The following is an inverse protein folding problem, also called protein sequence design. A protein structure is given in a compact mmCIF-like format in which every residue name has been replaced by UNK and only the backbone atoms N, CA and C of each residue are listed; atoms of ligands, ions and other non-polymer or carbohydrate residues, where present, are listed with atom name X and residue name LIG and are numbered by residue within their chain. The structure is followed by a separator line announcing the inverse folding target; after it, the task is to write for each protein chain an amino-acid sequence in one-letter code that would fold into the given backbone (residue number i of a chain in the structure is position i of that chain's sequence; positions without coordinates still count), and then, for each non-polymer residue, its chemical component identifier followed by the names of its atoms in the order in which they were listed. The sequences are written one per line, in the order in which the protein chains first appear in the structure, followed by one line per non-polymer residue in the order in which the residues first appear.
data_IF_372798255057
#
_entry.id   IF_372798255057
#
_cell.length_a   1.000
_cell.length_b   1.000
_cell.length_c   1.000
_cell.angle_alpha   90.00
_cell.angle_beta   90.00
_cell.angle_gamma   90.00
#
_symmetry.space_group_name_H-M   'P 1'
#
loop_
_entity.id
_entity.type
_entity.pdbx_description
1 polymer ?
#
# COMPACT_ATOMS: atom_id res chain seq x y z
N UNK A 1 -25.02 -5.73 7.47
CA UNK A 1 -24.80 -4.79 6.00
C UNK A 1 -25.09 -5.34 4.98
N UNK A 2 -26.25 -5.40 4.07
CA UNK A 2 -26.34 -6.32 3.00
C UNK A 2 -25.08 -5.43 1.54
N UNK A 3 -24.64 -6.48 1.01
CA UNK A 3 -24.28 -6.20 0.33
C UNK A 3 -24.02 -6.65 -1.33
N UNK A 4 -24.51 -6.59 -2.23
CA UNK A 4 -24.89 -6.26 -3.68
C UNK A 4 -24.00 -6.06 -4.34
N UNK A 5 -24.20 -6.57 -5.48
CA UNK A 5 -23.41 -6.82 -7.47
C UNK A 5 -24.20 -5.37 -7.95
N UNK A 6 -23.59 -4.84 -8.70
CA UNK A 6 -24.30 -4.48 -9.85
C UNK A 6 -25.95 -4.24 -10.03
N UNK A 7 -26.34 -5.15 -10.40
CA UNK A 7 -27.44 -6.18 -10.99
C UNK A 7 -28.26 -5.76 -9.48
N UNK A 8 -27.82 -5.90 -8.55
CA UNK A 8 -28.89 -5.92 -6.76
C UNK A 8 -28.74 -7.06 -6.55
N UNK A 9 -28.57 -8.18 -6.97
CA UNK A 9 -27.78 -9.47 -6.47
C UNK A 9 -27.36 -9.81 -5.37
N UNK A 10 -27.87 -10.43 -4.10
CA UNK A 10 -27.06 -10.28 -2.51
C UNK A 10 -25.86 -11.16 -3.37
N UNK A 11 -24.69 -10.73 -2.28
CA UNK A 11 -23.21 -11.36 -2.95
C UNK A 11 -23.36 -12.53 -2.26
N UNK A 12 -23.59 -12.77 -0.82
CA UNK A 12 -23.60 -14.41 -0.47
C UNK A 12 -24.71 -15.32 -1.76
N UNK A 13 -25.71 -15.02 -2.06
CA UNK A 13 -26.76 -15.60 -2.98
C UNK A 13 -25.98 -15.63 -4.30
N UNK A 14 -25.66 -14.50 -5.01
CA UNK A 14 -25.27 -14.60 -6.64
C UNK A 14 -23.76 -15.92 -6.44
N UNK A 15 -23.34 -15.76 -5.35
CA UNK A 15 -22.10 -16.52 -4.74
C UNK A 15 -22.79 -18.46 -5.17
N UNK A 16 -23.78 -18.26 -4.44
CA UNK A 16 -24.56 -19.73 -4.61
C UNK A 16 -24.89 -20.28 -6.01
N UNK A 17 -25.86 -19.50 -6.40
CA UNK A 17 -26.13 -19.25 -7.80
C UNK A 17 -24.99 -19.15 -9.11
N UNK A 18 -24.12 -18.26 -8.88
CA UNK A 18 -23.72 -18.25 -10.00
C UNK A 18 -22.28 -19.23 -9.61
N UNK A 19 -21.60 -20.06 -9.25
CA UNK A 19 -20.67 -21.30 -8.57
C UNK A 19 -19.53 -20.55 -10.19
N UNK A 20 -18.58 -19.86 -9.91
CA UNK A 20 -17.42 -20.05 -10.82
C UNK A 20 -17.47 -20.37 -12.16
N UNK A 21 -18.28 -19.81 -13.21
CA UNK A 21 -18.10 -20.87 -14.61
C UNK A 21 -16.54 -21.16 -15.15
N UNK A 22 -16.05 -22.26 -14.92
CA UNK A 22 -14.68 -22.32 -15.31
C UNK A 22 -14.82 -21.21 -17.23
N UNK A 23 -13.86 -20.38 -17.13
CA UNK A 23 -13.99 -19.80 -18.31
C UNK A 23 -13.02 -20.86 -19.04
N UNK A 24 -13.43 -20.82 -20.89
CA UNK A 24 -12.20 -21.82 -20.99
C UNK A 24 -10.93 -20.93 -21.48
N UNK A 25 -10.04 -21.20 -20.45
CA UNK A 25 -8.97 -20.89 -21.22
C UNK A 25 -7.86 -21.27 -20.23
N UNK A 26 -6.74 -21.95 -21.57
CA UNK A 26 -5.82 -22.63 -21.74
C UNK A 26 -5.26 -22.42 -20.24
N UNK A 27 -3.99 -23.65 -19.97
CA UNK A 27 -2.99 -23.55 -19.23
C UNK A 27 -2.24 -22.74 -20.26
N UNK A 28 -1.66 -21.63 -19.31
CA UNK A 28 -0.78 -20.59 -19.20
C UNK A 28 0.68 -20.98 -19.81
N UNK A 29 0.77 -21.03 -21.17
CA UNK A 29 1.96 -21.45 -21.77
C UNK A 29 3.24 -20.30 -20.99
N UNK A 30 3.40 -21.24 -19.81
CA UNK A 30 4.85 -20.41 -19.11
C UNK A 30 5.87 -19.95 -20.04
N UNK A 31 6.04 -18.69 -20.45
CA UNK A 31 7.08 -18.09 -20.88
C UNK A 31 8.46 -18.56 -20.47
N UNK A 32 9.42 -19.48 -20.32
CA UNK A 32 10.92 -19.78 -19.59
C UNK A 32 11.27 -18.71 -20.78
N UNK A 33 11.35 -17.40 -19.93
CA UNK A 33 12.25 -16.18 -19.72
C UNK A 33 12.30 -16.43 -18.64
N UNK A 34 14.09 -16.01 -18.36
CA UNK A 34 14.75 -15.62 -17.30
C UNK A 34 14.09 -14.85 -15.95
N UNK A 35 14.02 -15.51 -14.54
CA UNK A 35 13.67 -15.06 -13.44
C UNK A 35 13.81 -13.38 -13.00
N UNK A 36 13.56 -12.67 -13.95
CA UNK A 36 13.51 -10.72 -13.91
C UNK A 36 11.86 -10.69 -13.51
N UNK A 37 11.54 -10.49 -12.98
CA UNK A 37 10.38 -9.31 -13.07
C UNK A 37 10.22 -8.18 -13.64
N UNK A 38 9.05 -8.28 -14.60
CA UNK A 38 8.48 -7.07 -15.71
C UNK A 38 9.12 -5.97 -15.36
N UNK A 39 9.78 -5.26 -14.38
CA UNK A 39 11.11 -4.20 -14.59
C UNK A 39 11.63 -3.84 -15.75
N UNK A 40 10.73 -2.58 -16.16
CA UNK A 40 11.84 -2.45 -17.49
C UNK A 40 13.44 -2.97 -17.38
N UNK A 41 14.11 -3.77 -18.08
CA UNK A 41 15.18 -3.99 -18.01
C UNK A 41 16.44 -2.69 -18.12
N UNK A 42 15.92 -1.69 -19.01
CA UNK A 42 16.74 -0.72 -19.23
C UNK A 42 16.48 0.31 -17.58
N UNK A 43 15.53 0.37 -16.79
CA UNK A 43 15.59 0.98 -15.69
C UNK A 43 16.52 0.73 -14.61
N UNK A 44 16.31 -0.72 -14.87
CA UNK A 44 17.34 -1.56 -13.63
C UNK A 44 19.02 -1.45 -14.06
N UNK A 45 19.04 -1.52 -15.73
CA UNK A 45 20.55 -1.25 -15.59
C UNK A 45 20.68 0.58 -15.51
N UNK A 46 19.87 1.01 -15.88
CA UNK A 46 19.99 3.18 -15.42
C UNK A 46 20.43 2.58 -14.14
N UNK A 47 19.45 2.43 -13.44
CA UNK A 47 19.82 2.20 -11.79
C UNK A 47 21.31 1.99 -11.37
N UNK A 48 21.19 0.64 -11.75
CA UNK A 48 22.97 0.23 -11.53
C UNK A 48 24.07 1.01 -12.45
N UNK A 49 23.72 1.63 -13.06
CA UNK A 49 24.62 2.45 -14.24
C UNK A 49 25.09 3.94 -13.05
N UNK A 50 23.82 4.38 -12.80
CA UNK A 50 23.33 5.72 -12.21
C UNK A 50 24.37 5.48 -9.90
N UNK A 51 24.25 4.39 -9.80
CA UNK A 51 24.70 4.37 -8.87
C UNK A 51 26.87 3.98 -8.65
N UNK A 52 27.11 3.44 -10.07
CA UNK A 52 28.79 3.01 -9.86
C UNK A 52 29.24 4.42 -10.20
N UNK A 53 28.83 5.44 -10.97
CA UNK A 53 29.52 6.65 -12.13
C UNK A 53 29.92 7.66 -10.91
N UNK A 54 29.23 7.81 -9.70
CA UNK A 54 29.29 9.29 -8.96
C UNK A 54 30.09 9.12 -8.25
N UNK A 55 30.22 7.70 -7.30
CA UNK A 55 30.73 7.38 -6.40
C UNK A 55 33.03 7.06 -6.75
N UNK A 56 32.62 6.52 -7.99
CA UNK A 56 33.94 6.02 -8.67
C UNK A 56 34.55 7.68 -9.11
N UNK A 57 33.67 8.63 -9.98
CA UNK A 57 34.18 10.23 -10.15
C UNK A 57 34.85 10.71 -8.74
N UNK A 58 34.04 10.70 -8.08
CA UNK A 58 34.66 11.77 -6.37
C UNK A 58 35.25 11.46 -5.96
N UNK A 59 35.99 9.80 -5.94
CA UNK A 59 36.80 9.08 -5.70
C UNK A 59 38.49 8.92 -6.17
N UNK A 60 37.73 9.32 -7.62
CA UNK A 60 38.90 9.67 -8.26
C UNK A 60 39.41 10.96 -8.63
N UNK A 61 38.79 11.77 -7.86
CA UNK A 61 39.40 13.38 -7.72
C UNK A 61 40.19 13.39 -6.92
N UNK A 62 39.42 12.82 -5.11
CA UNK A 62 40.31 13.29 -4.65
C UNK A 62 41.37 11.98 -4.46
N UNK A 63 41.49 11.27 -4.84
CA UNK A 63 42.91 10.22 -4.70
C UNK A 63 43.96 11.06 -5.58
N UNK A 64 43.18 11.80 -6.84
CA UNK A 64 44.38 12.37 -7.97
C UNK A 64 44.67 13.86 -6.92
N UNK A 65 43.70 14.52 -6.18
CA UNK A 65 44.30 15.43 -5.40
C UNK A 65 45.08 15.04 -4.29
N UNK A 66 45.37 13.86 -4.01
CA UNK A 66 45.98 13.41 -2.74
C UNK A 66 47.35 13.14 -3.64
N UNK A 67 47.38 12.10 -4.60
CA UNK A 67 48.56 12.16 -5.60
C UNK A 67 49.23 13.26 -5.88
N UNK A 68 48.43 14.87 -6.05
CA UNK A 68 49.00 16.23 -6.85
C UNK A 68 49.70 16.33 -5.26
N UNK A 69 49.24 16.61 -4.48
CA UNK A 69 48.79 17.18 -3.11
C UNK A 69 50.91 16.94 -2.23
N UNK A 70 50.70 15.29 -2.13
CA UNK A 70 51.55 14.47 -0.95
C UNK A 70 52.93 14.06 -1.61
N UNK A 71 53.21 14.07 -2.92
CA UNK A 71 54.43 13.59 -3.60
C UNK A 71 55.01 12.88 -3.29
N UNK A 72 54.84 11.93 -2.05
CA UNK A 72 55.39 10.47 -2.03
C UNK A 72 54.19 10.05 -0.99
N UNK A 73 53.80 8.75 -1.53
CA UNK A 73 53.06 7.62 -0.07
C UNK A 73 53.39 6.19 -0.61
N UNK A 74 54.77 6.27 0.34
CA UNK A 74 55.35 5.22 0.05
C UNK A 74 54.54 3.62 1.33
N UNK A 75 53.56 4.08 1.51
CA UNK A 75 52.83 3.12 2.41
C UNK A 75 51.55 2.82 2.06
N UNK A 76 51.83 1.61 1.05
CA UNK A 76 50.74 1.10 0.24
C UNK A 76 49.11 0.50 1.14
N UNK A 77 49.49 0.07 2.07
CA UNK A 77 48.31 -0.42 3.08
C UNK A 77 47.53 0.84 3.54
N UNK A 78 48.51 2.23 3.75
CA UNK A 78 47.48 3.80 3.83
C UNK A 78 47.11 4.23 2.63
N UNK A 79 47.60 3.85 1.57
CA UNK A 79 46.81 4.10 0.00
C UNK A 79 45.56 3.06 -0.43
N UNK A 80 45.32 1.56 0.19
CA UNK A 80 44.19 0.93 0.19
C UNK A 80 43.47 1.40 0.91
N UNK A 81 43.40 1.84 2.19
CA UNK A 81 43.08 1.91 3.57
C UNK A 81 42.38 3.64 2.98
N UNK A 82 42.96 4.56 2.53
CA UNK A 82 42.04 6.08 1.85
C UNK A 82 41.34 5.97 0.89
N UNK A 83 41.67 4.72 0.00
CA UNK A 83 41.34 4.39 -1.20
C UNK A 83 39.30 3.58 -1.00
N UNK A 84 39.71 2.71 -0.03
CA UNK A 84 38.13 1.89 0.35
C UNK A 84 37.52 3.28 1.39
N UNK A 85 38.05 3.89 1.89
CA UNK A 85 37.19 4.74 2.56
C UNK A 85 36.73 6.09 2.03
N UNK A 86 37.44 6.63 1.36
CA UNK A 86 36.86 7.60 0.11
C UNK A 86 35.55 6.90 -0.69
N UNK A 87 35.72 5.90 -1.25
CA UNK A 87 34.86 4.86 -2.15
C UNK A 87 33.81 4.64 -1.58
N UNK A 88 33.80 4.59 -0.15
CA UNK A 88 32.96 3.82 0.45
C UNK A 88 32.29 5.08 0.97
N UNK A 89 32.90 6.39 1.52
CA UNK A 89 32.20 8.04 1.82
C UNK A 89 31.34 8.36 0.82
N UNK A 90 31.91 7.91 -0.21
CA UNK A 90 31.27 8.57 -1.71
C UNK A 90 30.15 7.88 -1.91
N UNK A 91 29.58 6.44 -1.85
CA UNK A 91 28.48 5.46 -2.12
C UNK A 91 28.12 6.05 -0.79
N UNK A 92 28.01 6.45 0.36
CA UNK A 92 26.89 7.00 1.06
C UNK A 92 26.58 8.04 1.01
N UNK A 93 27.25 9.38 0.46
CA UNK A 93 27.00 10.74 -0.46
C UNK A 93 26.30 10.61 -0.91
N UNK A 94 26.38 9.60 -2.28
CA UNK A 94 25.38 9.42 -3.49
C UNK A 94 24.14 9.08 -3.10
N UNK A 95 24.31 8.03 -1.86
CA UNK A 95 23.03 7.48 -1.51
C UNK A 95 21.92 8.32 -0.77
N UNK A 96 22.68 9.16 0.11
CA UNK A 96 22.38 10.39 1.03
C UNK A 96 21.49 11.06 -0.59
N UNK A 97 22.49 11.65 -0.90
CA UNK A 97 21.78 12.52 -2.06
C UNK A 97 20.84 12.14 -2.77
N UNK A 98 20.61 10.85 -2.89
CA UNK A 98 19.64 10.99 -3.69
C UNK A 98 18.40 10.57 -3.39
N UNK A 99 18.94 9.87 -1.84
CA UNK A 99 16.84 9.68 -0.78
C UNK A 99 16.36 11.61 -0.71
N UNK A 100 17.56 12.38 -0.64
CA UNK A 100 17.30 13.69 -0.51
C UNK A 100 16.55 14.43 -1.81
N UNK A 101 17.21 14.03 -2.86
CA UNK A 101 16.34 14.27 -3.94
C UNK A 101 15.09 13.73 -4.08
N UNK A 102 15.13 12.47 -4.00
CA UNK A 102 13.75 11.83 -4.43
C UNK A 102 12.73 12.38 -3.75
N UNK A 103 13.18 12.82 -2.16
CA UNK A 103 11.99 13.31 -1.10
C UNK A 103 11.83 14.47 -1.73
N UNK A 104 12.56 15.10 -2.27
CA UNK A 104 12.59 16.56 -2.83
C UNK A 104 11.60 16.62 -4.19
N UNK A 105 11.79 16.06 -4.98
CA UNK A 105 11.73 15.64 -6.45
C UNK A 105 10.09 15.03 -6.53
N UNK A 106 9.78 14.12 -4.93
CA UNK A 106 8.43 13.33 -5.16
C UNK A 106 7.85 13.88 -3.93
N UNK A 107 8.28 15.02 -3.27
CA UNK A 107 7.57 16.18 -2.88
C UNK A 107 6.08 16.08 -3.09
N UNK A 108 5.15 15.57 -2.00
CA UNK A 108 3.70 15.98 -2.30
C UNK A 108 3.60 17.60 -2.06
N UNK A 109 2.66 17.66 -3.65
CA UNK A 109 2.27 19.12 -3.89
C UNK A 109 1.27 20.41 -2.95
N UNK A 110 1.92 21.37 -2.77
CA UNK A 110 1.65 22.09 -1.57
C UNK A 110 -0.26 22.18 -1.94
N UNK A 111 -1.07 21.67 -2.76
CA UNK A 111 -2.57 21.83 -2.76
C UNK A 111 -3.30 20.41 -1.97
N UNK A 112 -2.30 19.68 -1.55
CA UNK A 112 -2.45 18.17 -0.97
C UNK A 112 -2.09 18.22 0.84
N UNK A 113 -3.33 18.52 1.06
CA UNK A 113 -2.10 18.89 2.87
C UNK A 113 -2.26 17.38 3.26
N UNK A 114 -1.31 17.15 4.26
CA UNK A 114 -0.86 15.78 4.86
C UNK A 114 -1.90 15.63 5.86
N UNK A 115 -1.84 16.84 6.54
CA UNK A 115 -2.76 17.23 7.92
C UNK A 115 -4.23 16.92 7.66
N UNK A 116 -4.86 15.85 8.19
CA UNK A 116 -6.15 15.18 8.11
C UNK A 116 -7.30 16.03 9.23
N UNK A 117 -8.17 17.03 9.22
CA UNK A 117 -8.58 17.98 10.52
C UNK A 117 -9.71 16.55 10.81
N UNK A 118 -10.21 16.95 11.83
CA UNK A 118 -11.00 16.35 12.46
C UNK A 118 -12.26 17.07 13.18
N UNK A 119 -13.70 17.56 12.52
CA UNK A 119 -13.91 16.70 11.05
C UNK A 119 -13.19 17.00 9.81
N UNK A 120 -13.51 15.71 9.07
CA UNK A 120 -12.44 16.46 7.66
C UNK A 120 -13.78 17.27 6.81
N UNK A 121 -15.20 16.84 6.94
CA UNK A 121 -16.37 17.67 6.41
C UNK A 121 -17.15 17.99 8.09
N UNK A 122 -18.20 19.04 8.02
CA UNK A 122 -19.23 18.76 8.83
C UNK A 122 -20.43 17.72 8.46
N UNK A 123 -20.93 16.54 8.90
CA UNK A 123 -21.88 16.07 8.65
C UNK A 123 -23.41 15.86 9.70
N UNK A 124 -24.16 15.54 9.15
CA UNK A 124 -25.23 15.76 10.62
C UNK A 124 -24.97 14.81 11.42
N UNK A 125 -25.01 13.66 10.95
CA UNK A 125 -24.39 12.42 11.27
C UNK A 125 -24.06 11.33 10.85
N UNK A 126 -23.72 10.10 11.98
CA UNK A 126 -22.63 9.14 11.25
C UNK A 126 -23.64 7.37 10.83
N UNK A 127 -24.08 7.81 9.39
CA UNK A 127 -24.54 6.25 8.72
C UNK A 127 -23.87 5.13 8.93
N UNK A 128 -22.79 5.53 8.09
CA UNK A 128 -21.66 4.27 8.12
C UNK A 128 -20.27 4.85 8.56
N UNK A 129 -19.96 3.19 8.83
CA UNK A 129 -18.25 3.20 9.82
C UNK A 129 -17.67 2.65 8.98
N UNK A 130 -16.32 2.62 8.05
CA UNK A 130 -16.06 1.53 6.69
C UNK A 130 -14.54 1.67 7.59
N UNK A 131 -13.80 0.67 7.77
CA UNK A 131 -12.44 -0.15 7.94
C UNK A 131 -11.95 0.27 6.83
N UNK A 132 -10.50 0.31 6.71
CA UNK A 132 -9.29 -0.02 5.69
C UNK A 132 -8.25 -1.05 6.50
N UNK A 133 -8.00 -1.89 5.51
CA UNK A 133 -6.58 -2.14 5.73
C UNK A 133 -5.38 -2.37 4.97
N UNK A 134 -4.44 -2.42 5.26
CA UNK A 134 -3.41 -2.65 3.57
C UNK A 134 -3.59 -4.18 3.46
N UNK A 135 -2.29 -4.66 2.15
CA UNK A 135 -2.67 -5.54 2.07
C UNK A 135 -1.89 -7.17 2.76
N UNK A 136 -2.97 -7.72 3.14
CA UNK A 136 -3.05 -8.57 3.55
C UNK A 136 -1.87 -10.21 2.82
N UNK A 137 -0.66 -9.92 3.29
CA UNK A 137 0.48 -10.95 3.24
C UNK A 137 0.65 -11.94 3.74
N UNK A 138 0.97 -12.98 2.91
CA UNK A 138 1.81 -14.13 3.60
C UNK A 138 2.14 -14.57 4.42
N UNK A 139 1.35 -15.18 5.62
CA UNK A 139 2.29 -15.54 7.10
C UNK A 139 3.40 -16.67 6.56
N UNK A 140 3.65 -17.53 6.01
CA UNK A 140 5.02 -18.41 5.85
C UNK A 140 5.46 -18.71 7.56
N UNK A 141 4.35 -19.54 7.84
CA UNK A 141 4.36 -20.34 9.11
C UNK A 141 4.04 -19.79 10.46
N UNK A 142 4.02 -18.33 10.40
CA UNK A 142 3.62 -17.60 11.09
C UNK A 142 1.98 -17.69 11.30
N UNK A 143 1.24 -18.20 12.51
CA UNK A 143 0.02 -17.64 13.21
C UNK A 143 -0.10 -16.32 13.16
N UNK A 144 -1.52 -15.61 12.72
CA UNK A 144 -1.77 -14.37 12.80
C UNK A 144 -2.46 -14.04 13.79
N UNK A 145 -2.20 -12.99 14.92
CA UNK A 145 -2.78 -12.65 16.01
C UNK A 145 -3.03 -10.86 15.74
N UNK A 146 -4.11 -10.36 16.83
CA UNK A 146 -4.54 -9.43 16.93
C UNK A 146 -4.04 -8.92 18.00
N UNK A 147 -3.81 -7.75 18.14
CA UNK A 147 -4.11 -7.07 20.09
C UNK A 147 -5.13 -6.74 20.17
N UNK A 148 -5.44 -6.06 21.41
CA UNK A 148 -6.64 -6.15 21.82
C UNK A 148 -6.88 -4.21 21.36
N UNK A 149 -5.84 -3.88 21.54
CA UNK A 149 -6.27 -2.02 20.33
C UNK A 149 -6.47 -2.03 18.97
N UNK A 150 -6.25 -2.94 18.34
CA UNK A 150 -6.56 -3.25 16.98
C UNK A 150 -7.71 -3.76 17.17
N UNK A 151 -8.35 -4.81 17.73
CA UNK A 151 -9.41 -5.01 17.72
C UNK A 151 -10.77 -3.74 17.71
N UNK A 152 -10.66 -3.11 19.35
CA UNK A 152 -11.23 -2.39 19.77
C UNK A 152 -11.37 -1.28 18.99
N UNK A 153 -9.83 -0.62 17.68
CA UNK A 153 -10.14 0.14 17.23
C UNK A 153 -11.34 0.42 15.95
N UNK A 154 -12.05 -0.79 15.39
CA UNK A 154 -13.03 -1.73 14.46
C UNK A 154 -14.31 -2.24 15.62
N UNK A 155 -13.91 -2.36 16.17
CA UNK A 155 -15.31 -3.29 16.99
C UNK A 155 -15.56 -2.55 18.57
N UNK A 156 -16.07 -1.19 18.43
CA UNK A 156 -16.49 -0.60 19.50
C UNK A 156 -18.16 -1.04 19.43
N UNK A 157 -18.43 -1.63 20.62
CA UNK A 157 -20.20 -2.32 20.40
C UNK A 157 -21.19 -1.77 19.73
N UNK A 158 -21.50 -0.26 20.56
CA UNK A 158 -22.20 0.85 20.24
C UNK A 158 -22.03 1.62 18.81
N UNK A 159 -21.03 1.64 18.33
CA UNK A 159 -20.79 2.15 16.61
C UNK A 159 -20.13 1.63 15.70
N UNK A 160 -19.78 0.57 16.21
CA UNK A 160 -18.34 0.26 15.57
C UNK A 160 -18.26 -0.08 13.98
N UNK A 161 -17.23 -0.26 13.24
CA UNK A 161 -16.87 -0.54 12.33
C UNK A 161 -18.02 -1.50 11.26
N UNK A 162 -18.85 -1.49 10.38
CA UNK A 162 -19.57 -2.48 10.03
C UNK A 162 -19.26 -3.62 8.86
N UNK A 163 -18.07 -2.36 8.03
CA UNK A 163 -17.48 -3.34 6.98
C UNK A 163 -15.90 -2.65 7.35
N UNK A 164 -15.16 -3.85 7.31
CA UNK A 164 -13.77 -3.48 6.42
C UNK A 164 -13.37 -3.90 5.45
N UNK A 165 -12.56 -2.88 4.72
CA UNK A 165 -12.03 -3.35 3.22
C UNK A 165 -10.38 -4.08 3.52
N UNK A 166 -10.11 -4.77 2.42
CA UNK A 166 -8.97 -5.05 2.60
C UNK A 166 -8.46 -5.49 1.64
N UNK A 167 -7.56 -5.64 0.92
CA UNK A 167 -6.94 -6.30 0.15
C UNK A 167 -5.95 -7.91 0.19
N UNK A 168 -6.50 -8.76 -0.18
CA UNK A 168 -6.00 -10.30 0.02
C UNK A 168 -4.88 -10.63 -1.33
N UNK A 169 -3.33 -10.01 -1.13
CA UNK A 169 -2.52 -10.49 -1.66
C UNK A 169 -1.89 -12.11 -2.05
N UNK A 170 -2.85 -12.34 -3.11
CA UNK A 170 -2.91 -13.74 -3.72
C UNK A 170 -3.84 -14.65 -3.46
N UNK A 171 -3.59 -15.75 -3.27
CA UNK A 171 -5.21 -16.53 -3.40
C UNK A 171 -4.97 -17.71 -2.27
N UNK A 172 -6.03 -18.33 -1.33
CA UNK A 172 -6.22 -19.33 -0.84
C UNK A 172 -5.64 -20.50 -1.19
N UNK A 173 -4.68 -21.38 -0.63
CA UNK A 173 -4.14 -22.39 -1.18
C UNK A 173 -3.69 -22.90 -0.12
N UNK A 174 -3.39 -24.05 0.57
CA UNK A 174 -3.08 -24.67 1.37
C UNK A 174 -1.18 -25.40 1.37
N UNK A 175 -1.01 -25.50 -0.39
CA UNK A 175 0.51 -25.94 -0.29
C UNK A 175 1.23 -24.91 -0.45
N UNK A 176 2.38 -24.87 -0.30
CA UNK A 176 3.36 -23.87 -0.07
C UNK A 176 3.73 -23.37 -1.27
N UNK A 177 3.69 -21.97 -1.54
CA UNK A 177 4.27 -21.26 -2.70
C UNK A 177 5.41 -21.04 -3.03
N UNK A 178 5.88 -21.25 -4.03
CA UNK A 178 6.73 -21.17 -5.06
C UNK A 178 7.19 -19.51 -4.55
N UNK A 179 8.49 -19.60 -4.70
CA UNK A 179 9.40 -18.12 -4.44
C UNK A 179 8.86 -16.83 -4.74
N UNK A 180 8.37 -16.89 -5.98
CA UNK A 180 7.70 -15.67 -6.34
C UNK A 180 6.18 -15.55 -6.49
N UNK A 181 5.87 -16.69 -6.04
CA UNK A 181 4.05 -16.22 -5.79
C UNK A 181 3.56 -16.48 -4.51
N UNK A 182 2.47 -15.95 -4.83
CA UNK A 182 1.43 -15.43 -3.25
C UNK A 182 0.39 -16.69 -3.26
N UNK A 183 0.09 -17.64 -1.86
CA UNK A 183 -0.78 -18.39 -1.77
C UNK A 183 -0.83 -18.17 0.03
N UNK A 184 -1.63 -18.46 0.40
CA UNK A 184 -2.26 -18.67 1.98
C UNK A 184 -2.90 -19.56 2.50
N UNK A 185 -2.55 -20.16 3.66
CA UNK A 185 -3.13 -21.37 3.81
C UNK A 185 -4.68 -20.67 4.40
N UNK A 186 -5.47 -21.79 4.22
CA UNK A 186 -7.22 -21.10 4.66
C UNK A 186 -7.39 -20.62 6.50
N UNK A 187 -6.17 -21.57 6.96
CA UNK A 187 -6.16 -21.01 8.41
C UNK A 187 -6.06 -19.08 8.65
N UNK A 188 -5.65 -18.51 7.63
CA UNK A 188 -5.65 -17.01 7.46
C UNK A 188 -7.06 -16.36 7.73
N UNK A 189 -7.96 -17.13 7.30
CA UNK A 189 -9.25 -16.93 6.84
C UNK A 189 -9.90 -16.76 8.45
N UNK A 190 -9.82 -17.60 9.02
CA UNK A 190 -10.17 -17.94 10.40
C UNK A 190 -9.08 -17.17 11.30
N UNK A 191 -8.01 -16.91 11.09
CA UNK A 191 -7.06 -15.89 12.08
C UNK A 191 -7.65 -14.09 11.76
N UNK A 192 -7.63 -14.16 10.31
CA UNK A 192 -8.43 -12.75 9.78
C UNK A 192 -10.05 -12.31 10.57
N UNK A 193 -11.17 -13.21 10.95
CA UNK A 193 -12.18 -13.64 11.70
C UNK A 193 -11.89 -13.03 13.10
N UNK A 194 -10.82 -13.18 13.81
CA UNK A 194 -10.63 -12.28 14.91
C UNK A 194 -10.51 -11.06 14.98
N UNK A 195 -10.33 -10.50 13.55
CA UNK A 195 -10.88 -9.10 13.84
C UNK A 195 -12.03 -8.73 13.81
N UNK A 196 -12.73 -9.54 13.58
CA UNK A 196 -14.26 -9.10 12.44
C UNK A 196 -14.89 -9.07 13.61
N UNK A 197 -15.20 -9.93 15.03
CA UNK A 197 -16.51 -9.54 16.20
C UNK A 197 -18.00 -9.83 15.04
N UNK A 198 -18.54 -8.07 14.78
CA UNK A 198 -19.57 -8.27 14.67
C UNK A 198 -19.66 -7.86 13.18
N UNK A 199 -18.56 -7.35 12.87
CA UNK A 199 -18.30 -6.35 11.50
C UNK A 199 -18.06 -7.53 9.94
N UNK A 200 -18.78 -7.31 8.99
CA UNK A 200 -17.63 -8.04 8.09
C UNK A 200 -16.78 -7.62 6.89
N UNK A 201 -15.73 -8.66 6.49
CA UNK A 201 -14.47 -8.28 5.52
C UNK A 201 -14.80 -8.48 3.99
N UNK A 202 -14.42 -7.49 3.50
CA UNK A 202 -14.38 -7.37 1.97
C UNK A 202 -13.30 -7.70 1.36
N UNK A 203 -12.65 -8.74 1.18
CA UNK A 203 -11.71 -9.02 0.26
C UNK A 203 -11.53 -8.23 -0.86
N UNK A 204 -10.82 -7.15 -1.73
CA UNK A 204 -10.45 -7.28 -2.74
C UNK A 204 -9.12 -8.18 -3.29
N UNK A 205 -9.41 -9.09 -4.73
CA UNK A 205 -8.61 -9.78 -5.37
C UNK A 205 -8.36 -9.52 -6.66
N UNK A 206 -8.37 -7.86 -6.82
CA UNK A 206 -7.85 -7.47 -7.86
C UNK A 206 -6.05 -6.92 -7.69
N UNK A 207 -5.35 -7.70 -7.64
CA UNK A 207 -3.55 -7.89 -7.40
C UNK A 207 -3.25 -8.81 -8.19
N UNK A 208 -1.75 -8.06 -8.26
CA UNK A 208 -0.81 -9.33 -9.59
C UNK A 208 -0.65 -10.85 -9.02
N UNK A 209 -1.02 -10.96 -7.71
CA UNK A 209 -0.94 -12.21 -8.01
C UNK A 209 -1.56 -13.12 -7.43
N UNK A 210 -3.32 -12.62 -7.57
CA UNK A 210 -4.62 -13.17 -7.64
C UNK A 210 -5.05 -14.61 -8.71
N UNK A 211 -3.67 -14.36 -10.13
CA UNK A 211 -3.59 -15.10 -10.56
C UNK A 211 -2.23 -15.90 -10.92
N UNK A 212 -1.65 -16.56 -9.57
CA UNK A 212 -0.09 -17.01 -9.85
C UNK A 212 -0.07 -18.13 -10.04
N UNK A 213 -1.61 -19.23 -10.12
CA UNK A 213 -1.23 -20.37 -10.42
C UNK A 213 -2.54 -20.92 -10.96
N UNK A 214 -3.25 -19.60 -11.92
CA UNK A 214 -4.02 -19.93 -12.91
C UNK A 214 -5.69 -20.15 -12.65
N UNK A 215 -6.02 -19.71 -13.40
CA UNK A 215 -7.76 -19.18 -12.89
C UNK A 215 -8.43 -20.23 -12.04
N UNK A 216 -8.11 -22.27 -12.83
CA UNK A 216 -8.46 -22.72 -11.73
C UNK A 216 -8.44 -22.58 -10.32
N UNK A 217 -7.33 -22.62 -9.60
CA UNK A 217 -6.73 -22.26 -8.47
C UNK A 217 -7.21 -20.74 -7.81
N UNK A 218 -7.60 -19.93 -8.71
CA UNK A 218 -8.10 -18.99 -8.39
C UNK A 218 -9.51 -19.21 -8.08
N UNK A 219 -10.39 -20.01 -8.94
CA UNK A 219 -11.68 -20.02 -8.59
C UNK A 219 -11.91 -21.26 -7.50
N UNK A 220 -10.83 -22.13 -7.06
CA UNK A 220 -11.09 -22.77 -5.89
C UNK A 220 -10.99 -22.00 -4.59
N UNK A 221 -9.75 -20.86 -4.81
CA UNK A 221 -9.67 -19.90 -3.44
C UNK A 221 -10.54 -19.35 -3.07
N UNK A 222 -11.75 -19.24 -4.10
CA UNK A 222 -12.98 -17.93 -4.07
C UNK A 222 -14.11 -19.01 -3.37
N UNK A 223 -13.74 -20.03 -3.68
CA UNK A 223 -14.97 -20.94 -3.11
C UNK A 223 -14.82 -21.29 -1.59
N UNK A 224 -13.70 -21.44 -1.07
CA UNK A 224 -13.06 -21.22 0.30
C UNK A 224 -13.26 -20.16 0.59
N UNK A 225 -12.84 -19.01 0.15
CA UNK A 225 -14.02 -17.27 1.04
C UNK A 225 -14.80 -17.81 1.46
N UNK A 226 -16.26 -18.14 0.33
CA UNK A 226 -17.10 -17.82 0.33
C UNK A 226 -17.85 -18.91 1.45
N UNK A 227 -17.04 -19.94 1.45
CA UNK A 227 -17.80 -20.71 2.96
C UNK A 227 -17.45 -20.16 4.07
N UNK A 228 -16.65 -18.95 4.08
CA UNK A 228 -16.49 -18.30 5.78
C UNK A 228 -17.28 -17.48 5.82
N UNK A 229 -18.09 -17.83 6.86
CA UNK A 229 -18.59 -16.31 7.46
C UNK A 229 -18.31 -14.87 7.49
N UNK A 230 -18.93 -14.06 6.58
CA UNK A 230 -18.33 -12.58 7.31
C UNK A 230 -17.39 -12.41 6.77
N UNK A 231 -17.51 -12.84 5.38
CA UNK A 231 -16.21 -13.02 4.47
C UNK A 231 -16.79 -12.82 3.31
N UNK A 232 -16.73 -11.17 2.29
CA UNK A 232 -17.14 -11.51 0.72
C UNK A 232 -16.18 -10.83 0.15
N UNK A 233 -15.69 -10.86 -1.06
CA UNK A 233 -14.83 -10.93 -1.67
C UNK A 233 -15.19 -9.65 -3.39
N UNK A 234 -14.70 -9.31 -4.10
CA UNK A 234 -14.58 -8.46 -5.09
C UNK A 234 -13.50 -8.28 -5.89
N UNK A 235 -13.52 -7.41 -6.74
CA UNK A 235 -12.20 -6.73 -7.54
C UNK A 235 -11.85 -7.86 -9.07
N UNK A 236 -13.08 -8.78 -9.25
CA UNK A 236 -12.77 -9.25 -9.91
C UNK A 236 -13.52 -9.02 -11.59
N UNK A 237 -13.56 -9.40 -12.56
CA UNK A 237 -14.17 -9.02 -13.60
C UNK A 237 -15.74 -8.93 -13.63
N UNK A 238 -16.53 -9.67 -12.99
CA UNK A 238 -17.83 -10.12 -12.56
C UNK A 238 -18.17 -9.29 -11.83
N UNK A 239 -17.34 -8.93 -11.06
CA UNK A 239 -17.74 -8.09 -9.42
C UNK A 239 -16.51 -7.69 -9.39
N UNK A 240 -16.65 -6.05 -10.40
CA UNK A 240 -15.58 -5.57 -10.26
C UNK A 240 -15.66 -4.76 -9.24
N UNK A 241 -17.14 -3.82 -8.25
CA UNK A 241 -17.35 -2.92 -7.63
C UNK A 241 -18.82 -4.37 -6.66
N UNK A 242 -18.84 -3.56 -5.51
CA UNK A 242 -19.98 -3.76 -4.37
C UNK A 242 -20.99 -2.65 -3.99
N UNK A 243 -22.27 -3.01 -4.08
CA UNK A 243 -22.83 -1.83 -3.44
C UNK A 243 -22.95 -2.37 -2.06
N UNK A 244 -23.54 -1.32 -1.05
CA UNK A 244 -23.55 -1.23 0.27
C UNK A 244 -24.73 -0.30 0.80
N UNK A 245 -25.73 -1.02 1.15
CA UNK A 245 -26.84 -0.52 2.11
C UNK A 245 -28.12 -0.06 0.79
N UNK A 246 -28.49 -0.52 0.02
CA UNK A 246 -29.64 -0.09 -1.03
C UNK A 246 -28.84 0.93 -2.15
N UNK A 247 -27.45 0.56 -2.04
CA UNK A 247 -26.67 0.98 -3.18
C UNK A 247 -26.52 2.26 -3.09
N UNK A 248 -26.29 2.93 -1.93
CA UNK A 248 -25.37 4.17 -1.10
C UNK A 248 -24.13 4.06 -1.49
N UNK A 249 -23.78 3.31 -0.92
CA UNK A 249 -21.80 3.38 -1.32
C UNK A 249 -21.48 2.50 -2.48
N UNK A 250 -20.59 2.82 -3.08
CA UNK A 250 -20.25 1.97 -4.56
C UNK A 250 -18.81 1.89 -3.87
N UNK A 251 -18.47 0.75 -4.05
CA UNK A 251 -16.98 0.13 -3.35
C UNK A 251 -16.22 -0.46 -4.63
N UNK A 252 -15.43 0.16 -5.27
CA UNK A 252 -14.59 -0.41 -6.44
C UNK A 252 -13.28 -0.89 -6.60
N UNK A 253 -12.76 -1.86 -7.13
CA UNK A 253 -11.29 -2.08 -7.61
C UNK A 253 -10.84 -2.33 -8.85
N UNK A 254 -9.59 -2.26 -8.93
CA UNK A 254 -8.86 -2.68 -10.29
C UNK A 254 -7.48 -2.28 -10.14
N UNK A 255 -6.69 -3.69 -10.64
CA UNK A 255 -5.39 -3.72 -10.51
C UNK A 255 -4.62 -2.97 -11.73
N UNK A 256 -3.23 -2.29 -11.93
CA UNK A 256 -2.76 -2.13 -12.55
C UNK A 256 -1.47 -3.04 -12.92
N UNK A 257 -1.29 -3.83 -12.27
CA UNK A 257 -0.67 -5.13 -12.19
C UNK A 257 -0.96 -6.56 -12.21
N UNK A 258 -0.70 -7.49 -12.99
CA UNK A 258 -0.57 -8.80 -13.14
C UNK A 258 0.59 -9.77 -13.75
N UNK A 259 0.69 -10.31 -12.69
CA UNK A 259 2.24 -11.63 -13.06
C UNK A 259 1.30 -12.22 -14.18
N UNK A 260 0.53 -12.64 -14.48
CA UNK A 260 0.25 -13.18 -15.69
C UNK A 260 -0.33 -12.35 -16.70
N UNK A 261 0.23 -12.80 -18.42
CA UNK A 261 -0.93 -12.07 -19.37
C UNK A 261 -2.24 -12.25 -19.27
N UNK A 262 -2.74 -13.15 -19.34
CA UNK A 262 -4.91 -13.02 -18.75
C UNK A 262 -5.04 -11.74 -17.91
N UNK A 263 -6.05 -11.22 -18.02
CA UNK A 263 -6.88 -10.32 -17.52
C UNK A 263 -8.28 -11.21 -17.13
N UNK A 264 -8.40 -12.19 -17.43
CA UNK A 264 -9.88 -12.72 -17.64
C UNK A 264 -10.37 -13.01 -15.99
N UNK A 265 -9.60 -12.89 -14.89
CA UNK A 265 -10.52 -13.16 -13.63
C UNK A 265 -10.45 -11.72 -12.97
N UNK A 266 -9.80 -10.63 -13.02
CA UNK A 266 -9.37 -9.74 -11.88
C UNK A 266 -9.74 -8.43 -12.94
N UNK A 267 -9.87 -7.75 -12.49
CA UNK A 267 -10.59 -5.89 -12.71
C UNK A 267 -9.50 -5.24 -13.03
N UNK A 268 -9.14 -5.02 -14.52
CA UNK A 268 -7.89 -4.42 -14.38
C UNK A 268 -7.66 -3.02 -14.13
N UNK A 269 -6.69 -2.27 -13.85
CA UNK A 269 -6.95 -0.98 -14.37
C UNK A 269 -6.27 -0.44 -15.73
N UNK A 270 -8.11 0.56 -15.80
CA UNK A 270 -7.73 1.35 -17.01
C UNK A 270 -8.47 2.64 -16.88
N UNK A 271 -8.62 3.59 -17.83
CA UNK A 271 -9.42 4.72 -17.27
C UNK A 271 -10.79 4.75 -17.67
N UNK A 272 -10.97 4.22 -19.16
CA UNK A 272 -12.79 3.63 -19.74
C UNK A 272 -12.92 2.21 -18.77
N UNK A 273 -12.19 1.54 -18.47
CA UNK A 273 -12.91 0.68 -17.48
C UNK A 273 -13.09 1.00 -15.97
N UNK A 274 -12.02 1.45 -15.20
CA UNK A 274 -12.80 2.66 -13.84
C UNK A 274 -13.98 3.74 -14.01
N UNK A 275 -14.36 4.01 -15.01
CA UNK A 275 -15.59 5.28 -15.29
C UNK A 275 -16.24 4.59 -15.75
N UNK A 276 -16.63 2.80 -15.89
CA UNK A 276 -17.73 1.83 -15.82
C UNK A 276 -17.98 1.28 -14.33
N UNK A 277 -17.25 1.43 -14.01
CA UNK A 277 -17.36 1.10 -11.75
C UNK A 277 -18.06 2.63 -11.35
N UNK A 278 -17.81 3.51 -11.92
CA UNK A 278 -18.40 4.69 -11.14
C UNK A 278 -19.84 4.76 -11.22
N UNK A 279 -20.72 4.61 -9.55
CA UNK A 279 -22.24 4.83 -9.78
C UNK A 279 -22.52 6.31 -9.47
N UNK A 280 -23.18 6.67 -10.11
CA UNK A 280 -24.13 8.37 -9.99
C UNK A 280 -24.65 8.15 -8.76
N UNK A 281 -24.42 9.64 -8.03
CA UNK A 281 -25.29 9.52 -7.24
C UNK A 281 -25.15 8.82 -5.68
N UNK A 282 -24.04 8.17 -6.00
CA UNK A 282 -23.53 7.36 -4.77
C UNK A 282 -22.53 7.89 -4.01
N UNK A 283 -21.76 7.38 -2.82
CA UNK A 283 -20.62 7.74 -1.93
C UNK A 283 -19.76 6.54 -2.71
N UNK A 284 -18.55 6.60 -3.66
CA UNK A 284 -17.82 6.19 -4.40
C UNK A 284 -16.44 6.18 -3.61
N UNK A 285 -16.07 4.79 -3.50
CA UNK A 285 -14.63 3.98 -3.03
C UNK A 285 -13.81 3.68 -3.69
N UNK A 286 -12.58 3.90 -4.31
CA UNK A 286 -11.75 3.57 -5.30
C UNK A 286 -10.97 2.53 -4.27
N UNK A 287 -10.49 1.61 -4.65
CA UNK A 287 -9.35 0.17 -3.79
C UNK A 287 -8.54 0.16 -5.22
N UNK A 288 -7.64 0.79 -5.73
CA UNK A 288 -6.35 0.38 -6.29
C UNK A 288 -5.25 -0.21 -6.28
N UNK A 289 -4.84 -1.11 -6.86
CA UNK A 289 -4.16 -2.23 -6.89
C UNK A 289 -3.02 -1.34 -7.38
N UNK A 290 -1.73 -0.55 -7.22
CA UNK A 290 -1.11 0.54 -8.01
C UNK A 290 0.04 0.63 -7.54
N UNK A 291 0.97 1.34 -8.73
CA UNK A 291 2.33 1.98 -8.46
C UNK A 291 3.52 0.73 -8.30
N UNK A 292 4.35 1.26 -8.26
CA UNK A 292 5.75 0.09 -7.74
C UNK A 292 5.61 -1.08 -6.76
N UNK A 293 5.93 -1.68 -6.42
CA UNK A 293 6.26 -2.34 -5.22
C UNK A 293 7.32 -1.99 -4.56
N UNK A 294 7.67 -1.70 -3.15
CA UNK A 294 8.58 -0.88 -2.51
C UNK A 294 9.14 0.71 -2.40
N UNK A 295 7.89 1.35 -3.07
CA UNK A 295 8.02 2.64 -3.76
C UNK A 295 7.63 3.48 -2.20
N UNK A 296 8.32 3.98 -1.86
CA UNK A 296 8.00 4.66 -0.32
C UNK A 296 7.52 6.49 -0.97
N UNK A 297 8.20 6.83 -2.30
CA UNK A 297 7.70 8.11 -2.32
C UNK A 297 6.62 8.47 -3.54
N UNK A 298 5.50 8.76 -3.64
CA UNK A 298 4.88 8.57 -4.59
C UNK A 298 4.91 10.07 -5.95
N UNK A 299 4.97 9.19 -6.91
CA UNK A 299 5.74 9.73 -8.26
C UNK A 299 4.70 11.05 -8.40
N UNK A 300 5.10 12.25 -9.12
CA UNK A 300 3.99 13.01 -9.25
C UNK A 300 3.19 12.59 -10.64
N UNK A 301 3.12 11.90 -11.68
CA UNK A 301 2.38 11.04 -11.93
C UNK A 301 1.27 10.70 -11.47
N UNK A 302 1.48 9.33 -10.55
CA UNK A 302 0.28 9.63 -9.51
C UNK A 302 -0.53 10.07 -8.84
N UNK A 303 0.21 11.01 -8.55
CA UNK A 303 -0.44 12.29 -7.85
C UNK A 303 -1.48 13.55 -8.43
N UNK A 304 -0.68 13.27 -9.33
CA UNK A 304 -1.92 14.20 -10.37
C UNK A 304 -3.10 13.35 -10.99
N UNK A 305 -2.79 12.48 -11.37
CA UNK A 305 -3.61 11.23 -11.47
C UNK A 305 -5.13 10.61 -10.75
N UNK A 306 -4.41 10.72 -9.41
CA UNK A 306 -5.63 10.52 -8.27
C UNK A 306 -6.00 11.53 -8.02
N UNK A 307 -5.68 12.88 -8.24
CA UNK A 307 -6.19 14.21 -8.11
C UNK A 307 -7.38 14.09 -9.40
N UNK A 308 -7.29 13.82 -10.51
CA UNK A 308 -7.88 13.91 -11.40
C UNK A 308 -9.07 12.89 -11.10
N UNK A 309 -8.90 11.76 -10.51
CA UNK A 309 -9.87 10.79 -10.52
C UNK A 309 -10.51 11.38 -9.05
N UNK A 310 -10.04 12.47 -8.68
CA UNK A 310 -11.25 12.98 -7.17
C UNK A 310 -11.46 13.98 -7.78
N UNK A 311 -11.55 14.69 -8.39
CA UNK A 311 -11.74 16.34 -8.74
C UNK A 311 -12.16 16.20 -10.52
N UNK A 312 -11.18 15.61 -11.57
CA UNK A 312 -11.56 16.12 -12.90
C UNK A 312 -11.80 15.01 -13.53
N UNK A 313 -12.70 14.17 -13.01
CA UNK A 313 -12.87 13.44 -14.33
C UNK A 313 -14.25 13.02 -15.11
N UNK A 314 -14.97 14.55 -15.58
CA UNK A 314 -15.80 14.61 -16.17
C UNK A 314 -16.89 14.20 -15.68
N UNK A 315 -17.27 15.05 -14.32
CA UNK A 315 -18.80 14.28 -13.04
C UNK A 315 -18.26 13.13 -12.23
N UNK A 316 -17.66 12.07 -12.32
CA UNK A 316 -17.21 10.72 -11.93
C UNK A 316 -16.34 10.90 -11.17
N UNK A 317 -16.46 11.52 -10.33
CA UNK A 317 -15.60 11.79 -9.36
C UNK A 317 -15.63 10.81 -7.58
N UNK A 318 -14.51 10.20 -7.70
CA UNK A 318 -14.48 9.91 -6.16
C UNK A 318 -14.40 10.20 -5.19
N UNK A 319 -15.14 9.79 -4.38
CA UNK A 319 -14.79 10.23 -3.15
C UNK A 319 -13.78 9.84 -1.73
N UNK A 320 -13.67 8.75 -2.09
CA UNK A 320 -12.36 8.07 -1.50
C UNK A 320 -11.59 7.15 -1.87
N UNK A 321 -9.88 7.26 -2.24
CA UNK A 321 -8.87 6.40 -3.07
C UNK A 321 -8.33 5.42 -1.88
N UNK A 322 -8.29 4.78 -1.29
CA UNK A 322 -7.31 3.51 -0.78
C UNK A 322 -6.60 2.94 -1.78
N UNK A 323 -5.31 2.91 -1.85
CA UNK A 323 -4.38 2.22 -2.43
C UNK A 323 -3.87 1.38 -2.10
N UNK A 324 -3.08 0.08 -2.80
CA UNK A 324 -2.73 -1.01 -2.39
C UNK A 324 -1.51 -1.16 -3.48
N UNK A 325 -0.64 -2.59 -2.81
CA UNK A 325 0.30 -3.10 -4.01
C UNK A 325 2.07 -2.66 -3.38
N UNK A 326 2.30 -0.99 -3.08
CA UNK A 326 3.88 -0.79 -2.39
C UNK A 326 3.86 -1.20 -1.43
N UNK A 327 3.12 -2.11 -0.67
CA UNK A 327 3.44 -2.80 0.59
C UNK A 327 4.37 -1.96 1.56
N UNK A 328 4.42 -0.26 1.58
CA UNK A 328 4.89 0.27 1.99
C UNK A 328 4.09 1.47 2.39
N UNK A 329 3.74 2.41 3.70
CA UNK A 329 2.88 2.97 3.91
C UNK A 329 3.26 4.54 3.04
N UNK A 330 2.41 4.99 2.52
CA UNK A 330 2.63 6.20 1.59
C UNK A 330 1.32 7.03 2.80
N UNK A 331 2.10 8.58 2.28
CA UNK A 331 0.71 9.49 1.90
C UNK A 331 -0.37 9.37 2.35
N UNK A 332 -1.20 9.81 2.92
CA UNK A 332 -2.34 10.16 2.76
C UNK A 332 -2.62 12.11 2.78
N UNK A 333 -3.63 12.46 1.46
CA UNK A 333 -4.18 13.58 1.60
C UNK A 333 -5.74 13.68 1.36
N UNK A 334 -5.65 15.16 1.23
CA UNK A 334 -6.67 15.57 1.27
C UNK A 334 -6.86 16.48 0.37
N UNK A 335 -7.98 16.52 -0.72
CA UNK A 335 -8.38 16.79 -2.22
C UNK A 335 -9.39 17.96 -1.73
N UNK A 336 -9.65 18.91 -2.07
CA UNK A 336 -10.52 20.24 -2.56
C UNK A 336 -11.57 19.89 -3.78
N UNK A 337 -12.62 19.73 -3.57
CA UNK A 337 -13.71 19.93 -4.59
C UNK A 337 -14.79 21.10 -4.20
N UNK A 338 -14.26 22.04 -5.25
CA UNK A 338 -15.25 23.52 -5.47
C UNK A 338 -16.37 23.27 -5.38
N UNK A 339 -18.01 23.53 -4.81
CA UNK A 339 -18.90 23.58 -5.54
C UNK A 339 -19.65 25.05 -6.70
N UNK A 340 -19.61 24.60 -7.50
CA UNK A 340 -20.03 25.41 -8.57
C UNK A 340 -21.71 25.82 -8.79
N UNK A 341 -21.30 27.05 -9.47
CA UNK A 341 -22.83 27.65 -9.73
C UNK A 341 -23.04 27.45 -11.18
N UNK A 342 -24.21 27.82 -11.65
CA UNK A 342 -24.67 27.49 -12.88
C UNK A 342 -23.58 28.08 -13.89
N UNK A 343 -22.65 29.10 -13.31
CA UNK A 343 -21.98 29.82 -14.89
C UNK A 343 -20.18 29.37 -14.62
N UNK A 344 -20.28 28.01 -13.54
CA UNK A 344 -19.24 27.31 -13.35
C UNK A 344 -18.40 28.07 -12.08
N UNK A 345 -18.41 29.11 -11.40
CA UNK A 345 -17.48 29.93 -10.54
C UNK A 345 -18.02 29.06 -9.28
N UNK A 346 -16.99 29.03 -7.93
CA UNK A 346 -17.17 28.66 -6.66
C UNK A 346 -18.15 29.41 -6.30
N UNK A 347 -19.26 28.43 -5.76
CA UNK A 347 -20.47 29.22 -4.71
C UNK A 347 -19.93 29.77 -3.18
N UNK A 348 -19.77 31.06 -2.82
CA UNK A 348 -19.14 31.19 -1.40
C UNK A 348 -19.84 31.01 -0.53
N UNK A 349 -19.19 31.03 0.81
CA UNK A 349 -20.03 31.29 2.25
C UNK A 349 -20.26 32.21 3.07
N UNK A 350 -20.70 32.19 3.74
CA UNK A 350 -20.93 33.95 4.60
C UNK A 350 -19.70 34.94 4.96
N UNK A 351 -18.48 34.05 5.17
CA UNK A 351 -17.48 34.84 4.81
C UNK A 351 -16.50 35.03 3.81
N UNK A 352 -17.11 34.70 2.04
CA UNK A 352 -16.13 34.84 1.11
C UNK A 352 -15.60 33.52 0.79
N UNK A 353 -15.49 32.84 1.74
CA UNK A 353 -14.90 31.29 1.07
C UNK A 353 -15.40 30.48 0.14
N UNK A 354 -14.54 30.09 -0.72
CA UNK A 354 -15.33 29.00 -1.76
C UNK A 354 -15.97 27.58 -0.97
N UNK A 355 -17.06 27.57 -1.03
CA UNK A 355 -17.27 26.16 -0.82
C UNK A 355 -17.48 24.99 -1.16
N UNK A 356 -17.13 24.09 -0.84
CA UNK A 356 -16.78 22.36 -1.21
C UNK A 356 -16.91 21.32 -0.24
N UNK A 357 -16.25 20.56 -0.61
CA UNK A 357 -16.24 18.99 0.03
C UNK A 357 -14.89 18.58 0.03
N UNK A 358 -13.97 18.34 1.55
CA UNK A 358 -12.83 17.09 1.27
C UNK A 358 -13.13 16.09 1.03
N UNK A 359 -12.52 15.29 -0.15
CA UNK A 359 -12.27 13.57 -0.07
C UNK A 359 -10.57 13.25 -0.23
N UNK A 360 -10.43 12.14 0.29
CA UNK A 360 -9.67 11.45 0.41
C UNK A 360 -8.48 10.82 -0.31
N UNK A 361 -7.15 10.78 -0.35
CA UNK A 361 -6.43 9.55 -1.21
C UNK A 361 -5.22 9.50 -0.04
N UNK A 362 -5.60 7.87 0.26
CA UNK A 362 -4.21 7.34 0.65
C UNK A 362 -3.63 6.18 -0.38
N UNK A 363 -2.09 6.81 -0.81
CA UNK A 363 -1.67 6.12 -1.91
C UNK A 363 -1.39 4.99 -1.53
N UNK A 364 -1.25 4.40 -0.44
CA UNK A 364 -0.98 3.07 -0.13
C UNK A 364 -1.15 3.10 1.45
N UNK A 365 -1.67 1.93 1.87
CA UNK A 365 -1.79 1.25 3.37
C UNK A 365 -0.78 0.65 3.52
N UNK A 366 0.19 0.03 3.41
CA UNK A 366 1.70 -0.59 3.52
C UNK A 366 1.00 -2.05 3.62
N UNK A 367 1.52 -2.98 4.38
CA UNK A 367 0.76 -3.94 5.14
C UNK A 367 0.10 -4.47 6.16
N UNK A 368 -1.03 -4.93 6.03
CA UNK A 368 -1.60 -5.28 7.23
C UNK A 368 -0.97 -6.48 7.96
N UNK A 369 -0.61 -7.25 7.10
CA UNK A 369 0.12 -8.69 7.64
C UNK A 369 1.50 -8.98 6.84
N UNK A 370 2.35 -9.25 7.32
CA UNK A 370 3.59 -10.36 6.13
C UNK A 370 4.79 -11.04 7.43
N UNK A 371 4.42 -12.51 6.78
CA UNK A 371 5.60 -13.66 7.06
C UNK A 371 6.82 -13.25 6.19
N UNK A 372 7.35 -12.59 5.65
CA UNK A 372 8.47 -12.36 4.94
C UNK A 372 9.80 -12.30 5.93
N UNK A 373 10.57 -13.12 5.76
CA UNK A 373 12.22 -13.17 6.73
C UNK A 373 12.69 -12.39 6.96
N UNK A 374 13.86 -12.68 7.13
CA UNK A 374 15.32 -12.24 7.95
C UNK A 374 15.78 -10.49 6.99
N UNK A 375 15.55 -11.33 5.47
CA UNK A 375 16.36 -10.25 4.20
C UNK A 375 15.56 -9.47 3.92
N UNK A 376 14.34 -9.54 4.15
CA UNK A 376 12.96 -8.07 3.97
C UNK A 376 12.40 -7.56 5.03
N UNK A 377 12.90 -7.60 6.54
CA UNK A 377 12.18 -7.47 7.31
C UNK A 377 11.63 -6.29 7.39
N UNK A 378 12.15 -5.66 7.19
CA UNK A 378 12.38 -3.87 7.65
C UNK A 378 11.19 -3.34 6.87
N UNK A 379 10.95 -3.58 5.65
CA UNK A 379 10.02 -3.19 4.56
C UNK A 379 8.69 -3.53 4.48
N UNK A 380 8.66 -4.89 5.35
CA UNK A 380 7.19 -5.26 4.89
C UNK A 380 6.42 -5.15 6.43
N UNK A 381 6.89 -5.33 7.58
CA UNK A 381 6.08 -5.62 8.96
C UNK A 381 5.71 -4.14 9.00
N UNK A 382 5.33 -3.42 8.50
CA UNK A 382 4.54 -1.89 8.63
C UNK A 382 2.94 -1.60 7.85
N UNK A 383 2.10 -1.38 8.34
CA UNK A 383 0.95 -0.79 7.80
C UNK A 383 0.15 0.23 8.51
N UNK A 384 -1.00 0.20 8.11
CA UNK A 384 -2.26 1.57 8.44
C UNK A 384 -3.38 0.58 8.57
N UNK A 385 -3.95 1.18 9.37
CA UNK A 385 -5.53 0.96 9.36
C UNK A 385 -6.06 2.32 9.03
N UNK A 386 -7.11 2.34 8.63
CA UNK A 386 -8.06 3.64 8.94
C UNK A 386 -9.56 3.01 9.18
N UNK A 387 -10.36 3.90 9.70
CA UNK A 387 -11.89 4.28 9.65
C UNK A 387 -11.89 5.36 9.49
N UNK A 388 -13.69 5.35 8.48
CA UNK A 388 -14.00 6.83 7.94
C UNK A 388 -15.75 6.48 8.67
N UNK A 389 -15.91 7.53 9.49
CA UNK A 389 -17.33 8.15 9.43
C UNK A 389 -17.97 8.70 8.09
N UNK A 390 -19.12 8.55 7.64
CA UNK A 390 -19.75 8.78 6.54
C UNK A 390 -21.24 9.28 6.40
N UNK A 391 -21.24 10.20 6.27
CA UNK A 391 -22.66 11.16 6.63
C UNK A 391 -23.19 11.90 5.37
N UNK A 392 -23.97 12.37 5.66
CA UNK A 392 -25.19 13.52 5.29
C UNK A 392 -24.21 14.72 5.35
N UNK A 393 -24.06 15.66 4.23
CA UNK A 393 -23.08 16.90 4.52
C UNK A 393 -24.08 17.81 4.88
N UNK A 394 -23.58 18.31 5.99
CA UNK A 394 -24.48 19.55 6.33
C UNK A 394 -25.00 20.56 5.66
N UNK A 395 -24.13 21.05 4.94
CA UNK A 395 -24.59 22.44 3.49
C UNK A 395 -24.98 21.60 2.34
N UNK A 396 -25.17 19.79 2.31
CA UNK A 396 -26.07 19.38 1.05
C UNK A 396 -26.69 17.91 1.56
N UNK A 397 -27.58 17.45 2.06
CA UNK A 397 -27.88 16.71 2.92
C UNK A 397 -28.30 15.46 2.20
N UNK A 398 -28.22 15.78 0.64
CA UNK A 398 -28.29 14.80 -0.38
C UNK A 398 -26.90 14.19 -0.56
N UNK A 399 -25.84 14.93 -0.29
CA UNK A 399 -24.75 14.04 -0.66
C UNK A 399 -24.08 13.60 0.62
N UNK A 400 -23.56 12.43 0.52
CA UNK A 400 -22.94 11.90 1.33
C UNK A 400 -20.90 11.95 1.55
N UNK A 401 -20.75 12.32 2.85
CA UNK A 401 -19.51 13.10 2.89
C UNK A 401 -18.18 12.22 3.90
N UNK A 402 -17.45 11.92 4.04
CA UNK A 402 -16.49 11.85 4.89
C UNK A 402 -16.57 12.73 6.44
N UNK A 403 -17.03 12.56 7.27
CA UNK A 403 -16.90 13.39 8.61
C UNK A 403 -15.91 13.22 9.32
N UNK A 404 -15.55 12.46 10.26
CA UNK A 404 -14.21 11.63 11.10
C UNK A 404 -13.38 10.69 10.40
N UNK A 405 -12.11 10.78 10.02
CA UNK A 405 -11.32 10.15 9.85
C UNK A 405 -10.11 9.97 11.18
N UNK A 406 -10.19 8.09 11.35
CA UNK A 406 -8.99 7.77 12.08
C UNK A 406 -8.36 7.24 11.50
N UNK A 407 -6.52 7.12 11.64
CA UNK A 407 -5.85 6.35 11.14
C UNK A 407 -4.57 5.96 12.59
N UNK A 408 -4.37 4.80 11.91
CA UNK A 408 -3.62 4.34 12.96
C UNK A 408 -2.42 3.11 12.09
N UNK A 409 -1.04 3.77 12.70
CA UNK A 409 0.12 2.86 12.44
C UNK A 409 0.12 1.77 13.03
N UNK A 410 0.05 0.61 11.91
CA UNK A 410 0.27 -1.00 12.61
C UNK A 410 1.77 -1.63 12.39
N UNK A 411 2.07 -2.26 13.19
CA UNK A 411 3.43 -3.55 13.38
C UNK A 411 3.33 -4.56 13.69
N UNK A 412 4.10 -5.91 12.45
CA UNK A 412 3.89 -7.01 13.16
C UNK A 412 5.02 -7.57 13.91
N UNK A 413 4.50 -7.45 15.34
CA UNK A 413 5.47 -7.79 16.54
C UNK A 413 5.90 -9.83 15.99
N UNK A 414 6.97 -10.20 16.23
CA UNK A 414 7.13 -11.37 16.60
C UNK A 414 7.07 -12.11 17.50
N UNK A 415 6.36 -13.37 17.87
CA UNK A 415 6.01 -13.95 18.76
C UNK A 415 6.34 -15.28 19.00
N UNK A 416 6.29 -16.32 19.89
CA UNK A 416 5.76 -17.68 20.20
C UNK A 416 4.73 -18.14 21.15
N UNK A 417 3.95 -19.13 20.99
CA UNK A 417 2.89 -19.62 21.25
C UNK A 417 2.87 -20.45 23.01
N UNK A 418 2.81 -19.57 23.41
CA UNK A 418 3.24 -19.58 25.07
C UNK A 418 2.50 -21.57 25.15
N UNK A 419 1.22 -22.15 24.46
CA UNK A 419 0.76 -23.67 24.82
C UNK A 419 1.58 -24.33 23.75
N UNK A 420 1.80 -23.72 22.63
CA UNK A 420 2.36 -25.02 21.48
C UNK A 420 3.39 -24.38 20.75
N UNK A 421 4.32 -23.65 21.75
CA UNK A 421 5.40 -23.04 20.53
C UNK A 421 5.62 -22.53 19.35
N UNK A 422 4.42 -22.61 18.98
CA UNK A 422 3.77 -22.10 17.20
C UNK A 422 4.62 -20.33 17.26
N UNK A 423 5.01 -20.45 16.14
CA UNK A 423 5.47 -18.98 15.54
C UNK A 423 4.29 -17.99 15.54
N UNK A 424 4.03 -16.84 16.31
CA UNK A 424 3.32 -16.12 15.90
C UNK A 424 3.37 -14.85 15.40
N UNK A 425 3.08 -14.17 14.46
CA UNK A 425 2.97 -12.74 14.32
C UNK A 425 1.19 -11.74 14.55
N UNK A 426 1.84 -10.90 15.98
CA UNK A 426 0.70 -9.67 16.60
C UNK A 426 0.77 -8.49 15.51
N UNK A 427 -0.51 -8.44 15.23
CA UNK A 427 -0.18 -7.08 14.43
C UNK A 427 -1.17 -5.92 15.57
N UNK A 428 0.19 -5.20 15.77
CA UNK A 428 -0.29 -4.30 17.32
C UNK A 428 -0.44 -2.26 16.97
N UNK A 429 -1.08 -1.60 17.58
CA UNK A 429 -0.47 -0.17 16.97
C UNK A 429 1.21 -0.45 17.61
N UNK A 430 1.62 1.01 16.76
CA UNK A 430 3.12 1.41 17.48
C UNK A 430 3.45 2.19 16.04
N UNK A 431 4.57 3.18 16.24
CA UNK A 431 5.41 4.17 15.13
C UNK A 431 6.18 3.27 14.98
N UNK A 432 6.33 1.97 14.09
CA UNK A 432 7.61 1.14 13.36
C UNK A 432 8.67 2.36 13.28
N UNK A 433 9.72 2.34 14.22
CA UNK A 433 10.93 3.25 13.99
C UNK A 433 11.05 3.18 12.80
N UNK A 434 11.41 3.67 11.30
CA UNK A 434 11.78 3.92 10.39
C UNK A 434 13.47 3.73 10.83
N UNK A 435 14.22 2.66 10.54
CA UNK A 435 15.43 2.39 11.40
C UNK A 435 16.38 2.76 11.05
N UNK A 436 16.10 4.36 10.37
CA UNK A 436 17.10 4.92 9.96
C UNK A 436 18.66 5.51 11.20
N UNK A 437 17.36 5.53 12.44
CA UNK A 437 18.69 5.61 13.49
C UNK A 437 19.98 4.97 13.60
N UNK A 438 19.63 3.36 13.98
CA UNK A 438 20.37 1.92 13.87
C UNK A 438 21.93 2.25 12.96
N UNK A 439 21.17 2.71 11.46
CA UNK A 439 21.85 2.06 9.97
C UNK A 439 23.15 3.61 10.27
N UNK A 440 22.38 4.62 10.26
CA UNK A 440 23.92 6.41 10.89
C UNK A 440 24.16 5.20 11.69
N UNK A 441 24.04 4.93 13.06
CA UNK A 441 25.03 4.68 14.30
C UNK A 441 25.72 3.54 14.22
N UNK A 442 25.77 2.95 13.27
CA UNK A 442 26.63 1.85 12.77
C UNK A 442 27.25 2.57 11.93
N UNK A 443 27.09 3.34 10.69
CA UNK A 443 28.11 4.41 9.81
C UNK A 443 29.25 5.04 10.66
N UNK A 444 28.28 5.79 11.84
CA UNK A 444 28.77 6.72 13.10
C UNK A 444 30.18 6.04 13.49
N UNK A 445 30.00 4.50 14.05
CA UNK A 445 30.22 4.11 14.74
C UNK A 445 31.76 2.96 13.89
N UNK A 446 31.43 3.12 12.43
CA UNK A 446 32.57 2.72 11.68
C UNK A 446 33.29 3.88 11.28
N UNK A 447 32.90 5.32 11.05
CA UNK A 447 34.10 6.32 10.97
C UNK A 447 34.53 6.53 12.07
N UNK A 448 33.86 6.33 13.28
CA UNK A 448 34.72 6.78 14.27
C UNK A 448 35.87 5.36 15.19
N UNK A 449 35.57 4.70 14.25
CA UNK A 449 36.85 3.41 14.33
C UNK A 449 37.94 3.65 13.43
N UNK A 450 37.64 3.84 12.20
CA UNK A 450 38.16 4.31 11.35
C UNK A 450 39.37 5.52 11.54
N UNK A 451 38.85 6.59 12.32
CA UNK A 451 39.24 8.00 12.41
C UNK A 451 40.28 7.16 13.52
N UNK A 452 40.05 6.46 14.80
CA UNK A 452 41.02 6.44 15.73
C UNK A 452 42.16 4.87 15.42
N UNK A 453 41.84 4.06 14.24
CA UNK A 453 42.98 3.29 13.59
C UNK A 453 44.03 4.34 12.96
N UNK A 454 43.32 6.05 12.17
CA UNK A 454 44.13 6.31 11.57
C UNK A 454 45.13 7.28 12.82
N UNK A 455 44.18 7.79 14.11
CA UNK A 455 45.42 8.17 14.77
C UNK A 455 46.35 7.75 15.31
N UNK A 456 46.21 6.39 15.27
CA UNK A 456 46.65 5.14 15.98
C UNK A 456 48.35 5.14 15.06
N UNK A 457 47.99 5.05 14.00
CA UNK A 457 48.90 4.66 12.94
C UNK A 457 49.92 6.29 12.53
N UNK A 458 49.01 7.01 12.81
CA UNK A 458 49.71 8.45 12.57
C UNK A 458 50.77 8.68 14.20
N UNK A 459 50.49 8.03 15.29
CA UNK A 459 51.20 8.20 16.38
C UNK A 459 50.83 9.29 17.32
N UNK A 460 49.56 9.65 17.25
CA UNK A 460 48.94 10.64 17.75
C UNK A 460 48.12 9.97 19.26
N UNK A 461 47.77 8.93 19.21
CA UNK A 461 47.94 8.21 20.79
C UNK A 461 48.32 6.85 20.47
#
# INVERSE_FOLDING_TARGET
MSLTNRNGDDLETYYLGNPPRQSPCDNSTRTKWWKLSPYNCRETINYFLKMLVLPGLVAGIIVLLMILTTGDIENFTLWVIITVLTYTGSIFISLYSRERYFTWFHRIQDESSLVIPNPLNEINETKYRIGFVGDIMMMRGYQLRFSNEVIKFFGDVNEGVKLIVGNLEGIIRNEDPSLTKQAHPSTILRQLSHLLRDNSLLLCLSNNHSIDYGNQEFHKSLLIIQQTPKIDVFGRNDVPNVFVDNQKINISSASEWSNQKNWKCISKYGTNQLSSYYAQDRFNILTPHWNYENERYVRKRLQKRSKKLVIDNGNKNWDLIFGHHTHVRQPIIKVRENFLDANGNPILDANNNPKGLWKLVAFSGGNLTSGVTFIRRKKHIHGRIMRCDIGPLTQDPTRLAIGRVEIQNTFNENGRDADNGAKIKTIRFGEGEQGISRFWMLIIGIAIISIVIILRVLGIF
#
